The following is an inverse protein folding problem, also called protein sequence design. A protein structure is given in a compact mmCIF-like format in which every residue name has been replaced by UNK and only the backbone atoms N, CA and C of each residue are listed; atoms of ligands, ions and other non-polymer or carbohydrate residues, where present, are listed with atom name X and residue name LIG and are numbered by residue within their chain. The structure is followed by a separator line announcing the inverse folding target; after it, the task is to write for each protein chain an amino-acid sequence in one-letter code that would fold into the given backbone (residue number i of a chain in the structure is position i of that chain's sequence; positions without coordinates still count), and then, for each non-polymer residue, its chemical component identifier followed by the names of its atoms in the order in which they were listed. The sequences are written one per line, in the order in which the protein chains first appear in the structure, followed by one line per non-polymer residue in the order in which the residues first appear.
data_IF_694679728081
#
_entry.id   IF_694679728081
#
_cell.length_a   1.000
_cell.length_b   1.000
_cell.length_c   1.000
_cell.angle_alpha   90.00
_cell.angle_beta   90.00
_cell.angle_gamma   90.00
#
_symmetry.space_group_name_H-M   'P 1'
#
loop_
_entity.id
_entity.type
_entity.pdbx_description
1 polymer ?
#
# COMPACT_ATOMS: atom_id res chain seq x y z
N UNK A 1 32.57 30.78 7.30
CA UNK A 1 31.31 30.87 8.00
C UNK A 1 31.05 30.55 9.12
N UNK A 2 30.76 31.16 9.99
CA UNK A 2 31.00 30.77 11.35
C UNK A 2 30.23 30.05 12.11
N UNK A 3 29.55 29.05 12.55
CA UNK A 3 28.84 28.20 12.82
C UNK A 3 28.49 28.80 14.88
N UNK A 4 27.44 29.41 14.59
CA UNK A 4 27.39 29.57 15.87
C UNK A 4 26.61 28.57 17.16
N UNK A 5 27.63 28.21 18.07
CA UNK A 5 27.09 27.03 18.57
C UNK A 5 25.90 27.60 19.73
N UNK A 6 24.36 27.18 19.67
CA UNK A 6 23.16 27.31 20.73
C UNK A 6 23.73 26.83 22.14
N UNK A 7 23.43 27.74 22.60
CA UNK A 7 24.06 27.42 24.33
C UNK A 7 22.79 26.64 24.65
N UNK A 8 23.25 25.16 25.08
CA UNK A 8 22.44 23.63 25.52
C UNK A 8 21.65 24.21 26.37
N UNK A 9 21.85 25.12 27.60
CA UNK A 9 21.20 25.62 28.17
C UNK A 9 19.17 26.25 28.41
N UNK A 10 19.64 26.73 26.80
CA UNK A 10 18.10 26.62 26.39
C UNK A 10 16.95 25.60 25.75
N UNK A 11 17.79 24.75 25.39
CA UNK A 11 17.09 22.89 25.33
C UNK A 11 16.16 22.74 26.00
N UNK A 12 16.69 22.87 26.87
CA UNK A 12 15.57 22.03 28.32
C UNK A 12 14.65 23.00 28.84
N UNK A 13 14.54 24.01 28.67
CA UNK A 13 13.66 25.22 28.87
C UNK A 13 12.47 24.71 27.76
N UNK A 14 12.77 24.18 26.59
CA UNK A 14 11.55 24.08 25.42
C UNK A 14 11.30 23.04 25.69
N UNK A 15 11.63 22.35 26.21
CA UNK A 15 11.33 20.86 26.46
C UNK A 15 10.40 20.40 27.41
N UNK A 16 10.93 21.42 28.60
CA UNK A 16 9.78 21.35 30.17
C UNK A 16 8.13 21.83 29.36
N UNK A 17 8.58 22.98 28.60
CA UNK A 17 7.17 24.21 27.96
C UNK A 17 5.95 23.08 27.38
N UNK A 18 6.47 22.23 26.60
CA UNK A 18 5.83 21.26 25.52
C UNK A 18 4.94 20.23 26.17
N UNK A 19 5.75 19.67 27.59
CA UNK A 19 4.38 18.66 28.53
C UNK A 19 3.84 18.84 29.18
N UNK A 20 3.33 20.16 29.16
CA UNK A 20 2.09 20.64 30.15
C UNK A 20 1.07 21.25 29.54
N UNK A 21 0.67 20.77 27.79
CA UNK A 21 -0.49 21.01 27.21
C UNK A 21 -1.63 19.93 26.91
N UNK A 22 -1.70 18.23 27.60
CA UNK A 22 -1.93 17.40 27.54
C UNK A 22 -2.84 17.63 28.20
N UNK A 23 -4.17 18.24 27.93
CA UNK A 23 -5.67 18.21 28.66
C UNK A 23 -6.20 16.92 27.80
N UNK A 24 -6.93 16.26 28.53
CA UNK A 24 -7.85 15.05 28.70
C UNK A 24 -8.88 14.91 28.20
N UNK A 25 -9.04 14.69 27.11
CA UNK A 25 -10.25 14.71 25.45
C UNK A 25 -10.96 13.35 26.28
N UNK A 26 -12.77 14.26 26.30
CA UNK A 26 -13.59 13.14 26.83
C UNK A 26 -13.94 11.72 25.61
N UNK A 27 -13.85 11.06 26.27
CA UNK A 27 -13.79 10.09 25.24
C UNK A 27 -15.67 9.72 24.80
N UNK A 28 -16.40 10.15 24.09
CA UNK A 28 -18.16 9.64 23.36
C UNK A 28 -17.82 8.13 24.24
N UNK A 29 -19.11 7.92 24.30
CA UNK A 29 -19.39 6.55 24.97
C UNK A 29 -20.28 5.58 23.30
N UNK A 30 -20.11 4.66 23.12
CA UNK A 30 -20.63 3.64 21.73
C UNK A 30 -22.23 3.78 21.79
N UNK A 31 -22.85 3.86 20.68
CA UNK A 31 -24.19 3.85 20.32
C UNK A 31 -24.44 2.76 19.84
N UNK A 32 -24.96 2.19 20.31
CA UNK A 32 -26.14 0.59 20.27
C UNK A 32 -26.55 0.45 18.95
N UNK A 33 -26.31 0.20 17.77
CA UNK A 33 -27.18 0.06 16.54
C UNK A 33 -27.98 -1.46 16.35
N UNK A 34 -29.05 -1.23 16.43
CA UNK A 34 -30.28 -2.53 16.51
C UNK A 34 -29.89 -2.90 15.21
N UNK A 35 -30.10 -4.26 15.48
CA UNK A 35 -30.20 -5.98 14.06
C UNK A 35 -31.18 -5.67 14.09
N UNK A 36 -31.27 -5.99 12.61
CA UNK A 36 -32.51 -5.81 11.80
C UNK A 36 -32.80 -7.75 11.50
N UNK A 37 -33.42 -8.25 11.98
CA UNK A 37 -34.00 -9.62 11.95
C UNK A 37 -34.53 -9.71 10.04
N UNK A 38 -33.96 -10.43 9.44
CA UNK A 38 -34.17 -11.28 7.84
C UNK A 38 -35.18 -12.73 8.36
N UNK A 39 -36.18 -12.51 7.62
CA UNK A 39 -37.07 -13.46 7.53
C UNK A 39 -36.63 -14.86 6.12
N UNK A 40 -36.38 -15.68 6.31
CA UNK A 40 -36.29 -16.74 5.47
C UNK A 40 -37.25 -16.98 4.16
N UNK A 41 -37.25 -17.26 3.05
CA UNK A 41 -37.77 -17.71 1.94
C UNK A 41 -38.42 -19.32 2.29
N UNK A 42 -39.78 -19.09 2.03
CA UNK A 42 -40.58 -20.77 1.11
C UNK A 42 -40.11 -21.17 0.36
N UNK A 43 -39.75 -22.74 0.41
CA UNK A 43 -39.53 -23.69 -0.60
C UNK A 43 -40.25 -24.28 -1.42
N UNK A 44 -40.47 -24.15 -2.82
CA UNK A 44 -41.06 -25.14 -3.74
C UNK A 44 -40.31 -25.98 -3.83
N UNK A 45 -41.17 -27.25 -3.68
CA UNK A 45 -40.69 -28.83 -4.10
C UNK A 45 -40.46 -28.44 -5.97
N UNK A 46 -39.84 -28.53 -6.51
CA UNK A 46 -39.67 -29.11 -7.94
C UNK A 46 -39.11 -30.09 -8.18
N UNK A 47 -40.35 -31.22 -8.95
CA UNK A 47 -40.27 -32.87 -9.21
C UNK A 47 -38.54 -32.69 -9.84
N UNK A 48 -37.34 -33.36 -9.45
CA UNK A 48 -36.48 -33.94 -9.97
C UNK A 48 -36.72 -35.31 -10.94
N UNK A 49 -35.85 -34.99 -12.27
CA UNK A 49 -35.97 -36.71 -13.33
C UNK A 49 -34.12 -36.77 -13.26
N UNK A 50 -34.02 -38.03 -12.77
CA UNK A 50 -32.45 -38.32 -12.78
C UNK A 50 -31.93 -37.99 -13.83
N UNK A 51 -30.93 -36.91 -14.25
CA UNK A 51 -29.99 -36.96 -15.18
C UNK A 51 -28.74 -37.34 -14.34
N UNK A 52 -28.09 -38.50 -14.76
CA UNK A 52 -26.75 -38.56 -14.30
C UNK A 52 -25.88 -37.41 -15.33
N UNK A 53 -25.54 -36.57 -15.11
CA UNK A 53 -24.51 -35.95 -15.51
C UNK A 53 -23.14 -35.71 -14.67
N UNK A 54 -21.82 -36.56 -14.72
CA UNK A 54 -20.97 -36.17 -14.31
C UNK A 54 -20.56 -35.20 -14.37
N UNK A 55 -20.40 -34.08 -13.17
CA UNK A 55 -20.69 -32.33 -12.67
C UNK A 55 -18.66 -32.75 -13.38
N UNK A 56 -18.74 -32.26 -14.61
CA UNK A 56 -17.68 -31.51 -15.00
C UNK A 56 -16.99 -30.21 -14.04
N UNK A 57 -15.74 -30.67 -12.96
CA UNK A 57 -15.42 -29.29 -12.53
C UNK A 57 -15.97 -28.03 -12.64
N UNK A 58 -16.50 -27.39 -12.21
CA UNK A 58 -17.29 -25.97 -11.87
C UNK A 58 -15.76 -25.21 -11.69
N UNK A 59 -15.46 -24.13 -13.15
CA UNK A 59 -13.89 -23.60 -13.14
C UNK A 59 -14.44 -22.73 -11.32
N UNK A 60 -13.49 -23.16 -10.19
CA UNK A 60 -13.81 -22.33 -9.54
C UNK A 60 -13.16 -20.83 -9.31
N UNK A 61 -14.06 -20.08 -9.94
CA UNK A 61 -14.36 -18.67 -9.91
C UNK A 61 -13.56 -18.13 -9.04
N UNK A 62 -12.35 -18.24 -9.08
CA UNK A 62 -11.76 -17.39 -7.67
C UNK A 62 -12.00 -15.79 -7.63
N UNK A 63 -12.71 -15.95 -6.40
CA UNK A 63 -13.36 -14.69 -6.32
C UNK A 63 -12.07 -13.92 -5.51
N UNK A 64 -11.66 -13.32 -6.16
CA UNK A 64 -10.51 -12.21 -6.29
C UNK A 64 -11.22 -11.57 -5.18
N UNK A 65 -11.20 -11.15 -3.82
CA UNK A 65 -11.24 -10.41 -2.86
C UNK A 65 -11.75 -8.66 -3.43
N UNK A 66 -12.91 -8.36 -3.64
CA UNK A 66 -12.65 -6.64 -3.96
C UNK A 66 -12.32 -6.24 -2.69
N UNK A 67 -10.75 -6.04 -2.52
CA UNK A 67 -10.25 -4.79 -1.81
C UNK A 67 -10.24 -3.68 -2.13
N UNK A 68 -11.86 -3.13 -1.63
CA UNK A 68 -12.10 -2.29 -1.57
C UNK A 68 -11.36 -1.41 -0.69
N UNK A 69 -10.50 -0.36 -1.10
CA UNK A 69 -9.20 0.11 -0.07
C UNK A 69 -9.85 0.66 1.09
N UNK A 70 -9.86 0.49 2.55
CA UNK A 70 -10.46 0.19 3.64
C UNK A 70 -10.28 1.52 3.56
N UNK A 71 -11.06 2.54 4.49
CA UNK A 71 -11.01 3.92 4.70
C UNK A 71 -9.53 4.21 5.65
N UNK A 72 -9.37 2.71 6.35
CA UNK A 72 -7.69 3.10 7.10
C UNK A 72 -7.12 2.70 6.13
N UNK A 73 -6.75 2.12 5.02
CA UNK A 73 -5.85 2.80 4.18
C UNK A 73 -5.81 3.97 2.87
N UNK A 74 -6.76 4.40 3.39
CA UNK A 74 -6.81 6.05 2.76
C UNK A 74 -6.32 6.70 4.30
N UNK A 75 -6.67 6.57 5.35
CA UNK A 75 -5.92 7.30 6.33
C UNK A 75 -4.22 6.96 6.57
N UNK A 76 -3.96 5.78 6.56
CA UNK A 76 -2.58 5.38 6.27
C UNK A 76 -1.56 5.26 5.17
N UNK A 77 -2.10 5.70 3.98
CA UNK A 77 -1.17 5.80 2.81
C UNK A 77 0.17 6.23 2.98
N UNK A 78 0.32 7.18 3.82
CA UNK A 78 2.03 7.72 4.19
C UNK A 78 2.49 6.48 4.91
N UNK A 79 2.33 5.86 5.51
CA UNK A 79 2.67 4.98 6.42
C UNK A 79 3.37 3.59 5.28
N UNK A 80 2.40 3.48 4.31
CA UNK A 80 2.73 2.20 3.47
C UNK A 80 4.02 2.99 2.33
N UNK A 81 3.53 4.57 2.10
CA UNK A 81 4.50 5.36 1.41
C UNK A 81 6.16 4.97 1.81
N UNK A 82 6.11 5.19 3.38
CA UNK A 82 7.41 5.19 3.96
C UNK A 82 7.89 3.83 3.80
N UNK A 83 7.49 2.62 4.01
CA UNK A 83 7.59 1.42 4.22
C UNK A 83 8.36 0.95 2.89
N UNK A 84 7.41 1.03 1.89
CA UNK A 84 7.54 1.16 0.38
C UNK A 84 9.01 1.86 0.03
N UNK A 85 9.36 2.90 -0.08
CA UNK A 85 10.59 3.77 -0.06
C UNK A 85 11.78 3.44 0.73
N UNK A 86 11.50 2.92 2.09
CA UNK A 86 12.26 2.51 3.00
C UNK A 86 13.28 1.04 2.33
N UNK A 87 12.24 0.26 2.06
CA UNK A 87 13.09 -1.04 1.07
C UNK A 87 12.99 -1.29 -0.80
N UNK A 88 12.60 -0.30 -1.19
CA UNK A 88 13.05 -0.20 -2.40
C UNK A 88 14.28 1.11 -3.04
N UNK A 89 14.28 1.80 -2.39
CA UNK A 89 15.66 2.16 -2.46
C UNK A 89 16.44 2.60 -1.28
N UNK A 90 16.56 1.69 -0.40
CA UNK A 90 17.23 2.01 1.22
C UNK A 90 18.02 2.90 1.34
N UNK A 91 18.80 3.32 -0.17
CA UNK A 91 20.20 4.26 0.11
C UNK A 91 19.88 5.55 0.21
N UNK A 92 18.16 6.11 0.17
CA UNK A 92 18.06 7.54 0.14
C UNK A 92 17.00 7.42 1.34
N UNK A 93 16.99 8.72 1.85
CA UNK A 93 15.97 9.08 3.04
C UNK A 93 14.62 8.77 2.29
N UNK A 94 13.42 8.03 3.17
CA UNK A 94 12.61 7.82 2.91
C UNK A 94 11.23 9.18 1.93
N UNK A 95 11.71 10.32 2.88
CA UNK A 95 11.27 11.98 2.28
C UNK A 95 11.75 11.94 0.99
N UNK A 96 13.17 11.19 0.24
CA UNK A 96 13.54 11.71 -0.88
C UNK A 96 12.87 10.71 -2.00
N UNK A 97 12.18 9.84 -1.63
CA UNK A 97 11.45 9.10 -2.51
C UNK A 97 9.88 9.43 -2.54
N UNK A 98 9.14 8.78 -3.75
CA UNK A 98 7.64 8.89 -4.51
C UNK A 98 7.64 7.80 -4.54
N UNK A 99 6.58 6.88 -4.36
CA UNK A 99 5.77 5.44 -4.40
C UNK A 99 4.47 5.92 -4.75
N UNK A 100 4.33 5.01 -5.75
CA UNK A 100 2.72 4.34 -6.44
C UNK A 100 2.82 2.93 -6.44
N UNK A 101 1.70 2.64 -6.13
CA UNK A 101 1.42 0.79 -6.30
C UNK A 101 0.06 0.18 -6.84
N UNK A 102 -0.55 -1.14 -6.81
CA UNK A 102 -1.24 -1.44 -7.26
C UNK A 102 -1.86 -2.65 -6.44
N UNK A 103 -2.30 -3.38 -6.43
CA UNK A 103 -2.95 -4.65 -5.98
C UNK A 103 -3.09 -5.54 -6.89
N UNK A 104 -2.30 -6.43 -6.67
CA UNK A 104 -2.45 -7.63 -7.71
C UNK A 104 -3.02 -8.87 -6.98
N UNK A 105 -3.52 -9.30 -5.87
CA UNK A 105 -3.58 -9.48 -5.02
C UNK A 105 -3.35 -9.88 -3.57
N UNK A 106 -3.73 -10.39 -2.73
CA UNK A 106 -4.02 -10.52 -1.40
C UNK A 106 -4.06 -12.14 -0.53
N UNK A 107 -3.41 -12.29 0.41
CA UNK A 107 -3.72 -14.15 0.71
C UNK A 107 -3.73 -13.33 2.63
N UNK A 108 -4.36 -13.78 3.19
CA UNK A 108 -4.69 -13.14 4.30
C UNK A 108 -3.86 -12.24 4.82
N UNK A 109 -2.24 -12.05 5.48
CA UNK A 109 -2.15 -10.96 5.73
C UNK A 109 -0.49 -10.75 4.98
N UNK A 110 -1.06 -10.93 3.77
CA UNK A 110 0.01 -10.81 2.60
C UNK A 110 -1.23 -9.89 1.64
N UNK A 111 -0.40 -8.96 1.54
CA UNK A 111 -0.55 -8.33 -0.15
C UNK A 111 0.73 -8.01 -1.27
N UNK A 112 -0.31 -8.74 -1.94
CA UNK A 112 1.00 -8.73 -2.87
C UNK A 112 0.63 -7.71 -4.19
N UNK A 113 1.71 -6.98 -4.62
CA UNK A 113 1.87 -5.33 -5.03
C UNK A 113 2.66 -5.23 -6.30
N UNK A 114 2.18 -4.26 -7.05
CA UNK A 114 3.19 -3.96 -8.20
C UNK A 114 3.57 -2.21 -7.77
N UNK A 115 4.97 -2.76 -7.24
CA UNK A 115 4.98 -0.80 -6.79
C UNK A 115 6.30 -0.41 -8.25
N UNK A 116 5.75 1.25 -8.12
CA UNK A 116 6.73 2.04 -8.35
C UNK A 116 7.37 3.53 -7.88
N UNK A 117 8.90 3.05 -7.44
CA UNK A 117 9.27 4.36 -6.61
C UNK A 117 10.50 4.58 -7.81
N UNK A 118 10.78 6.42 -7.54
CA UNK A 118 11.37 6.93 -7.91
C UNK A 118 11.88 8.22 -6.95
N UNK A 119 13.08 8.51 -6.99
CA UNK A 119 13.77 9.68 -6.06
C UNK A 119 13.39 11.31 -6.85
N UNK A 120 13.22 11.74 -5.41
CA UNK A 120 12.68 13.38 -5.90
C UNK A 120 13.86 14.20 -6.01
N UNK A 121 15.06 13.95 -5.50
CA UNK A 121 16.19 14.32 -5.68
C UNK A 121 16.75 14.73 -7.04
N UNK A 122 17.52 16.13 -7.36
CA UNK A 122 17.49 16.81 -8.83
C UNK A 122 19.01 15.73 -9.14
N UNK A 123 18.96 15.48 -10.02
CA UNK A 123 20.17 14.63 -10.92
C UNK A 123 21.43 15.85 -10.67
N UNK A 124 22.78 15.08 -10.44
CA UNK A 124 23.53 16.15 -10.01
C UNK A 124 23.84 16.44 -8.72
N UNK A 125 22.89 16.53 -8.02
CA UNK A 125 23.27 17.21 -6.18
C UNK A 125 23.62 16.70 -5.21
N UNK A 126 23.58 15.05 -5.46
CA UNK A 126 24.16 13.89 -4.91
C UNK A 126 26.45 14.46 -5.17
N UNK A 127 26.47 14.25 -4.22
CA UNK A 127 27.87 14.43 -3.73
C UNK A 127 29.03 12.83 -4.23
N UNK A 128 28.02 11.88 -4.39
CA UNK A 128 28.85 11.00 -4.94
C UNK A 128 28.88 10.64 -6.41
N UNK A 129 28.44 11.54 -7.13
CA UNK A 129 28.62 11.14 -8.33
C UNK A 129 28.20 9.95 -9.75
N UNK A 130 27.70 9.12 -8.70
CA UNK A 130 26.47 8.18 -9.04
C UNK A 130 25.44 8.60 -9.79
N UNK A 131 25.00 9.40 -11.30
CA UNK A 131 23.64 9.94 -10.85
C UNK A 131 23.36 9.33 -12.10
N UNK A 132 22.67 7.88 -11.66
CA UNK A 132 21.74 6.94 -11.77
C UNK A 132 20.41 7.67 -11.49
N UNK A 133 19.74 7.35 -11.86
CA UNK A 133 18.18 7.70 -11.91
C UNK A 133 17.47 6.74 -11.05
N UNK A 134 17.49 6.80 -9.42
CA UNK A 134 16.99 5.70 -8.94
C UNK A 134 15.82 5.73 -9.07
N UNK A 135 15.35 5.09 -9.93
CA UNK A 135 13.92 4.53 -9.96
C UNK A 135 13.55 2.98 -9.86
N UNK A 136 12.61 2.29 -9.73
CA UNK A 136 12.34 1.27 -8.90
C UNK A 136 11.12 1.04 -9.50
N UNK A 137 10.76 -0.14 -10.55
CA UNK A 137 9.65 -0.60 -10.93
C UNK A 137 9.22 -2.10 -11.16
N UNK A 138 8.59 -2.94 -9.70
CA UNK A 138 9.10 -4.84 -9.68
C UNK A 138 7.70 -5.04 -8.88
N UNK A 139 7.38 -6.03 -8.68
CA UNK A 139 6.73 -6.77 -7.77
C UNK A 139 7.40 -6.57 -6.49
N UNK A 140 6.12 -6.41 -5.26
CA UNK A 140 6.84 -6.65 -4.21
C UNK A 140 5.19 -7.44 -3.06
N UNK A 141 6.32 -7.76 -1.68
CA UNK A 141 5.13 -8.57 -1.05
C UNK A 141 4.81 -7.29 -0.13
N UNK A 142 4.06 -7.20 0.83
CA UNK A 142 3.73 -6.42 1.93
C UNK A 142 3.29 -7.36 3.01
N UNK A 143 3.61 -7.55 4.29
CA UNK A 143 3.27 -8.57 5.06
C UNK A 143 2.41 -7.49 6.23
N UNK A 144 1.16 -7.99 6.06
CA UNK A 144 0.70 -7.34 7.80
C UNK A 144 0.70 -8.09 8.80
N UNK A 145 0.13 -7.01 10.09
CA UNK A 145 0.07 -7.57 11.28
C UNK A 145 -1.60 -7.69 11.07
N UNK A 146 -2.04 -8.78 12.32
CA UNK A 146 -3.42 -8.82 12.43
C UNK A 146 -4.47 -7.63 12.71
N UNK A 147 -3.78 -6.30 12.77
CA UNK A 147 -4.45 -4.87 13.31
C UNK A 147 -4.39 -4.08 11.57
N UNK A 148 -3.89 -5.74 10.64
CA UNK A 148 -3.67 -4.30 9.55
C UNK A 148 -2.55 -3.79 9.27
N UNK A 149 -1.60 -3.96 10.47
CA UNK A 149 -0.79 -2.68 9.97
C UNK A 149 0.93 -3.26 8.89
N UNK A 150 1.61 -2.40 8.80
CA UNK A 150 2.89 -2.94 7.68
C UNK A 150 3.40 -3.33 8.54
N UNK A 151 3.83 -4.95 8.79
CA UNK A 151 5.18 -5.51 9.69
C UNK A 151 6.39 -5.55 8.42
N UNK A 152 6.18 -5.72 7.46
CA UNK A 152 7.53 -6.10 6.59
C UNK A 152 7.17 -5.52 4.80
N UNK A 153 8.15 -4.89 4.38
CA UNK A 153 8.06 -5.19 2.57
C UNK A 153 9.04 -5.89 2.14
N UNK A 154 8.97 -6.84 1.40
CA UNK A 154 9.97 -7.98 0.33
C UNK A 154 9.56 -7.46 -0.68
N UNK A 155 10.88 -6.82 -1.07
CA UNK A 155 11.19 -6.86 -2.93
C UNK A 155 12.02 -8.36 -3.61
N UNK A 156 11.65 -8.85 -4.38
CA UNK A 156 12.45 -9.75 -4.80
C UNK A 156 14.04 -9.01 -5.36
N UNK A 157 15.03 -9.79 -5.27
CA UNK A 157 16.39 -9.24 -5.62
C UNK A 157 16.20 -9.18 -7.19
N UNK A 158 17.33 -8.49 -7.92
CA UNK A 158 16.93 -8.25 -9.26
C UNK A 158 17.41 -8.95 -9.63
N UNK A 159 17.20 -9.96 -11.23
CA UNK A 159 17.74 -10.86 -11.39
C UNK A 159 17.41 -12.18 -11.27
N UNK A 160 16.86 -12.42 -10.23
CA UNK A 160 16.62 -14.18 -9.29
C UNK A 160 15.25 -14.58 -9.70
N UNK A 161 15.50 -15.79 -10.03
CA UNK A 161 14.06 -15.97 -9.76
C UNK A 161 13.44 -16.50 -8.57
N UNK A 162 13.14 -15.86 -7.15
CA UNK A 162 12.88 -15.66 -5.88
C UNK A 162 11.27 -15.07 -6.56
N UNK A 163 11.33 -13.98 -7.29
CA UNK A 163 9.51 -14.23 -7.90
C UNK A 163 9.03 -15.20 -8.05
N UNK A 164 9.51 -16.54 -8.57
CA UNK A 164 8.58 -17.36 -8.78
C UNK A 164 8.26 -18.29 -7.31
N UNK A 165 8.93 -18.01 -5.92
CA UNK A 165 8.79 -18.21 -4.81
C UNK A 165 7.71 -17.80 -4.17
N UNK A 166 8.51 -16.61 -4.37
CA UNK A 166 7.50 -15.44 -3.41
C UNK A 166 5.89 -14.70 -3.88
N UNK A 167 5.58 -15.40 -5.06
CA UNK A 167 4.56 -15.13 -5.52
C UNK A 167 3.72 -15.90 -5.62
N UNK A 168 2.38 -16.06 -6.00
CA UNK A 168 1.44 -17.08 -6.76
C UNK A 168 1.49 -16.95 -8.13
N UNK A 169 1.24 -18.15 -8.25
CA UNK A 169 1.04 -18.03 -10.03
C UNK A 169 0.33 -17.27 -11.03
N UNK A 170 -1.23 -16.59 -9.71
CA UNK A 170 -1.94 -15.91 -10.33
C UNK A 170 -1.30 -14.56 -10.20
N UNK A 171 -0.64 -14.34 -9.23
CA UNK A 171 -0.10 -12.72 -9.49
C UNK A 171 1.13 -12.63 -10.01
N UNK A 172 2.02 -13.97 -10.76
CA UNK A 172 2.68 -13.82 -11.45
C UNK A 172 2.56 -13.52 -12.86
N UNK A 173 0.94 -14.30 -13.21
CA UNK A 173 0.34 -13.63 -14.36
C UNK A 173 0.28 -12.06 -14.69
N UNK A 174 0.13 -11.73 -14.19
CA UNK A 174 -0.25 -10.13 -13.64
C UNK A 174 1.00 -9.36 -14.44
N UNK A 175 2.03 -9.82 -14.19
CA UNK A 175 3.91 -9.44 -14.04
C UNK A 175 4.04 -8.31 -15.44
N UNK A 176 3.34 -9.27 -16.66
CA UNK A 176 3.78 -8.28 -18.38
C UNK A 176 2.70 -7.53 -18.27
N UNK A 177 1.71 -7.08 -17.94
CA UNK A 177 0.46 -6.27 -17.83
C UNK A 177 1.10 -5.38 -17.26
N UNK A 178 1.85 -5.23 -16.06
CA UNK A 178 2.55 -3.79 -15.70
C UNK A 178 3.84 -3.29 -16.00
N UNK A 179 4.72 -4.48 -16.39
CA UNK A 179 5.71 -4.44 -16.33
C UNK A 179 5.50 -3.78 -18.50
N UNK A 180 4.89 -3.82 -19.15
CA UNK A 180 5.32 -3.24 -20.30
C UNK A 180 3.72 -2.32 -20.45
N UNK A 181 2.70 -1.63 -19.48
CA UNK A 181 1.64 -1.39 -19.39
C UNK A 181 1.54 -0.11 -18.45
N UNK A 182 1.04 -0.88 -17.75
CA UNK A 182 0.36 -0.36 -16.23
C UNK A 182 1.36 0.69 -15.57
N UNK A 183 2.65 0.44 -15.29
CA UNK A 183 3.64 1.02 -14.42
C UNK A 183 3.50 2.44 -15.06
N UNK A 184 3.23 2.48 -16.06
CA UNK A 184 3.36 4.51 -16.97
C UNK A 184 2.96 5.12 -15.94
N UNK A 185 1.62 4.41 -15.96
CA UNK A 185 0.85 5.52 -15.35
C UNK A 185 1.15 5.73 -13.69
N UNK A 186 1.64 5.06 -13.15
CA UNK A 186 2.07 5.45 -12.01
C UNK A 186 3.31 6.06 -11.66
N UNK A 187 4.09 5.75 -13.02
CA UNK A 187 5.28 6.92 -13.11
C UNK A 187 4.55 8.76 -13.13
N UNK A 188 4.21 8.40 -14.25
CA UNK A 188 3.44 9.74 -14.26
C UNK A 188 2.72 10.29 -13.61
N UNK A 189 2.22 9.92 -12.47
CA UNK A 189 1.57 10.19 -11.14
C UNK A 189 2.19 10.36 -10.13
N UNK A 190 3.63 9.82 -10.14
CA UNK A 190 5.17 10.25 -9.46
C UNK A 190 5.58 11.74 -9.43
N UNK A 191 5.52 11.87 -11.05
CA UNK A 191 6.08 13.17 -12.03
C UNK A 191 5.00 14.25 -11.07
N UNK A 192 3.68 14.03 -11.49
CA UNK A 192 2.50 14.70 -10.64
C UNK A 192 2.94 15.36 -9.47
N UNK A 193 2.97 14.23 -8.45
CA UNK A 193 2.90 14.45 -7.11
C UNK A 193 4.32 14.86 -6.24
N UNK A 194 5.34 15.37 -7.55
CA UNK A 194 6.90 16.04 -7.11
C UNK A 194 6.13 17.43 -7.15
N UNK A 195 5.23 18.02 -7.62
CA UNK A 195 4.77 19.27 -7.42
C UNK A 195 3.65 19.64 -7.10
N UNK A 196 2.94 18.40 -6.04
CA UNK A 196 1.76 18.50 -5.41
C UNK A 196 1.67 17.26 -4.08
N UNK A 197 2.50 17.38 -3.47
CA UNK A 197 3.70 17.10 -2.31
C UNK A 197 2.57 15.92 -1.40
N UNK A 198 0.43 17.29 -1.22
CA UNK A 198 -0.44 16.48 -0.57
C UNK A 198 -1.17 15.70 -1.39
N UNK A 199 -0.77 15.31 -2.80
CA UNK A 199 -1.64 14.21 -3.12
C UNK A 199 -1.00 12.73 -3.00
N UNK A 200 -2.56 12.04 -2.53
CA UNK A 200 -2.39 10.95 -2.14
C UNK A 200 -2.01 10.03 -3.70
N UNK A 201 -1.38 8.88 -3.20
CA UNK A 201 -1.16 7.70 -4.42
C UNK A 201 -2.22 7.47 -5.11
N UNK A 202 -2.12 6.54 -6.29
CA UNK A 202 -3.29 6.53 -7.61
C UNK A 202 -4.57 5.85 -6.75
N UNK A 203 -3.99 4.82 -5.81
CA UNK A 203 -4.87 3.71 -5.06
C UNK A 203 -5.43 4.33 -4.25
N UNK A 204 -5.22 5.19 -3.83
CA UNK A 204 -6.18 6.15 -3.15
C UNK A 204 -7.52 6.96 -3.84
N UNK A 205 -6.56 7.59 -5.09
CA UNK A 205 -7.83 8.43 -5.88
C UNK A 205 -8.79 7.30 -6.32
N UNK A 206 -8.26 6.33 -6.87
CA UNK A 206 -9.36 5.09 -7.70
C UNK A 206 -10.19 4.74 -6.42
N UNK A 207 -9.73 4.75 -4.96
CA UNK A 207 -10.88 4.40 -3.97
C UNK A 207 -11.93 4.65 -3.58
N UNK A 208 -12.15 6.23 -3.79
CA UNK A 208 -12.64 7.47 -3.57
C UNK A 208 -13.84 7.09 -4.49
N UNK A 209 -14.76 6.56 -3.96
CA UNK A 209 -16.30 6.37 -5.17
C UNK A 209 -16.57 8.11 -5.45
N UNK A 210 -16.59 8.29 -6.26
CA UNK A 210 -16.91 9.51 -7.39
C UNK A 210 -17.91 9.68 -6.94
N UNK A 211 -18.89 10.83 -6.78
CA UNK A 211 -20.23 10.73 -6.54
C UNK A 211 -21.20 10.62 -7.25
#
# INVERSE_FOLDING_TARGET
MTKKRIPYRYFWLVLVLFLAACTPVATPAPTETLVLSVVPPTLTATVDIPTIMTPSPIPTQRFLPIITPDAIQVKRWEEYQTALAKSALSYLHPEEVLCEWDILGASAQVLYIWVVCESTIPFGTTSTGTDMYSSLSTPALIRLDDNGSIQNVEIPAPGTSDYKKMFPDYVQEEFEYYRFGKAKNLSNHIQWRRTHPNEPPLIILSATSLP
#
